data_IF_958132061444
#
_entry.id   IF_958132061444
#
_cell.length_a   1.000
_cell.length_b   1.000
_cell.length_c   1.000
_cell.angle_alpha   90.00
_cell.angle_beta   90.00
_cell.angle_gamma   90.00
#
_symmetry.space_group_name_H-M   'P 1'
#
loop_
_entity.id
_entity.type
_entity.pdbx_description
1 polymer ?
#
# COMPACT_ATOMS: atom_id res chain seq x y z
N UNK A 1 -7.39 21.58 -9.43
CA UNK A 1 -7.42 20.37 -9.39
C UNK A 1 -6.18 19.66 -7.79
N UNK A 2 -6.83 19.54 -7.03
CA UNK A 2 -6.40 19.22 -5.47
C UNK A 2 -6.26 17.62 -5.53
N UNK A 3 -6.80 16.65 -6.33
CA UNK A 3 -6.99 15.41 -6.09
C UNK A 3 -6.45 14.47 -7.44
N UNK A 4 -5.26 15.53 -8.57
CA UNK A 4 -4.64 14.73 -8.91
C UNK A 4 -2.93 15.08 -8.39
N UNK A 5 -2.76 13.48 -7.92
CA UNK A 5 -1.41 13.43 -6.97
C UNK A 5 -0.51 13.41 -8.22
N UNK A 6 -0.41 12.86 -9.11
CA UNK A 6 0.71 12.20 -10.05
C UNK A 6 0.64 12.37 -11.76
N UNK A 7 1.66 13.16 -12.13
CA UNK A 7 1.20 13.94 -13.37
C UNK A 7 1.56 12.57 -14.45
N UNK A 8 2.10 11.48 -14.22
CA UNK A 8 2.96 10.15 -15.44
C UNK A 8 3.04 9.44 -14.21
N UNK A 9 2.85 8.29 -14.95
CA UNK A 9 3.04 6.63 -14.32
C UNK A 9 4.19 6.12 -15.26
N UNK A 10 4.85 5.58 -14.83
CA UNK A 10 6.31 4.52 -15.37
C UNK A 10 5.42 3.66 -15.91
N UNK A 11 4.51 3.20 -15.38
CA UNK A 11 4.80 1.47 -15.50
C UNK A 11 4.53 0.46 -14.23
N UNK A 12 3.69 -0.56 -13.94
CA UNK A 12 3.27 -1.86 -13.14
C UNK A 12 4.95 -2.17 -12.99
N UNK A 13 5.90 -2.46 -12.25
CA UNK A 13 6.77 -3.22 -11.57
C UNK A 13 6.90 -3.42 -10.11
N UNK A 14 7.82 -4.50 -10.20
CA UNK A 14 8.45 -5.08 -8.59
C UNK A 14 8.65 -3.53 -7.98
N UNK A 15 8.68 -3.76 -6.37
CA UNK A 15 9.82 -2.16 -5.91
C UNK A 15 11.40 -3.29 -5.55
N UNK A 16 11.99 -1.97 -5.74
CA UNK A 16 13.61 -2.87 -5.29
C UNK A 16 13.20 -3.56 -3.87
N UNK A 17 13.65 -4.65 -3.60
CA UNK A 17 14.19 -5.31 -2.63
C UNK A 17 12.38 -5.69 -2.19
N UNK A 18 11.76 -5.89 -3.29
CA UNK A 18 10.31 -6.97 -2.86
C UNK A 18 9.93 -7.51 -4.26
N UNK A 19 11.05 -8.73 -4.55
CA UNK A 19 11.32 -9.27 -5.85
C UNK A 19 10.20 -10.15 -5.47
N UNK A 20 9.02 -10.00 -4.75
CA UNK A 20 7.92 -11.85 -4.69
C UNK A 20 7.04 -11.12 -6.18
N UNK A 21 7.17 -12.31 -7.11
CA UNK A 21 6.24 -12.76 -8.30
C UNK A 21 5.67 -13.80 -7.82
N UNK A 22 4.04 -13.65 -7.69
CA UNK A 22 3.29 -14.65 -7.09
C UNK A 22 2.74 -14.89 -8.20
N UNK A 23 3.31 -16.17 -9.23
CA UNK A 23 2.90 -16.47 -10.53
C UNK A 23 1.58 -17.79 -10.19
N UNK A 24 0.98 -16.84 -9.03
CA UNK A 24 -0.92 -18.14 -9.34
C UNK A 24 -1.69 -17.11 -10.05
N UNK A 25 -2.31 -17.72 -11.01
CA UNK A 25 -3.74 -17.19 -11.76
C UNK A 25 -4.77 -16.71 -10.10
N UNK A 26 -4.32 -17.38 -9.23
CA UNK A 26 -5.72 -17.37 -8.21
C UNK A 26 -4.77 -16.36 -7.61
N UNK A 27 -5.16 -15.42 -7.10
CA UNK A 27 -4.83 -13.96 -6.07
C UNK A 27 -6.05 -13.88 -5.70
N UNK A 28 -5.85 -12.82 -4.26
CA UNK A 28 -6.94 -11.78 -4.14
C UNK A 28 -5.50 -10.09 -4.29
N UNK A 29 -6.68 -9.24 -5.20
CA UNK A 29 -6.07 -8.18 -5.69
C UNK A 29 -6.96 -7.12 -4.40
N UNK A 30 -5.91 -6.58 -3.63
CA UNK A 30 -6.33 -5.55 -2.40
C UNK A 30 -5.82 -3.80 -3.20
N UNK A 31 -6.83 -3.54 -3.60
CA UNK A 31 -6.18 -1.99 -3.70
C UNK A 31 -6.18 -0.87 -2.50
N UNK A 32 -5.46 -0.40 -1.71
CA UNK A 32 -5.34 0.24 -1.18
C UNK A 32 -5.44 1.70 -1.70
N UNK A 33 -6.69 2.33 -2.06
CA UNK A 33 -7.15 3.66 -2.50
C UNK A 33 -7.08 5.04 -2.08
N UNK A 34 -6.52 5.71 -3.07
CA UNK A 34 -6.77 7.12 -2.61
C UNK A 34 -7.30 7.61 -3.69
N UNK A 35 -7.27 8.90 -3.93
CA UNK A 35 -8.27 9.76 -5.03
C UNK A 35 -7.89 9.56 -6.93
N UNK A 36 -6.74 8.80 -6.63
CA UNK A 36 -6.55 8.40 -8.28
C UNK A 36 -6.46 7.20 -8.95
N UNK A 37 -8.20 7.37 -9.26
CA UNK A 37 -8.49 6.10 -9.72
C UNK A 37 -7.62 5.90 -11.24
N UNK A 38 -7.03 6.79 -11.98
CA UNK A 38 -6.50 6.27 -13.31
C UNK A 38 -5.36 5.04 -13.06
N UNK A 39 -4.83 5.38 -11.47
CA UNK A 39 -3.69 4.37 -10.93
C UNK A 39 -4.24 3.10 -10.74
N UNK A 40 -5.79 2.63 -9.98
CA UNK A 40 -6.07 2.03 -10.11
C UNK A 40 -6.56 0.80 -10.75
N UNK A 41 -7.46 2.01 -12.03
CA UNK A 41 -7.52 1.25 -13.25
C UNK A 41 -5.86 0.68 -13.97
N UNK A 42 -5.14 1.00 -14.22
CA UNK A 42 -3.62 0.76 -14.76
C UNK A 42 -3.16 -0.73 -13.91
N UNK A 43 -3.19 -0.80 -12.65
CA UNK A 43 -2.83 -1.74 -11.93
C UNK A 43 -4.05 -3.14 -12.02
N UNK A 44 -5.06 -2.90 -12.17
CA UNK A 44 -6.71 -3.76 -12.64
C UNK A 44 -5.68 -4.25 -13.69
N UNK A 45 -5.74 -3.59 -14.94
CA UNK A 45 -5.77 -4.09 -16.20
C UNK A 45 -4.50 -4.89 -16.87
N UNK A 46 -3.69 -4.50 -15.94
CA UNK A 46 -1.96 -5.11 -15.43
C UNK A 46 -2.36 -6.37 -15.08
N UNK A 47 -3.00 -6.34 -14.17
CA UNK A 47 -2.90 -7.74 -12.96
C UNK A 47 -3.70 -8.58 -13.18
N UNK A 48 -4.92 -8.21 -13.93
CA UNK A 48 -6.29 -9.08 -14.74
C UNK A 48 -6.68 -10.20 -13.48
N UNK A 49 -7.31 -9.57 -12.55
CA UNK A 49 -7.44 -10.42 -11.62
C UNK A 49 -8.83 -11.69 -12.27
N UNK A 50 -8.53 -12.85 -11.65
CA UNK A 50 -9.71 -13.82 -12.53
C UNK A 50 -11.04 -13.66 -12.45
N UNK A 51 -11.36 -12.82 -10.69
CA UNK A 51 -12.59 -12.90 -11.08
C UNK A 51 -13.22 -11.74 -10.26
N UNK A 52 -14.28 -11.04 -10.34
CA UNK A 52 -14.60 -9.69 -9.84
C UNK A 52 -14.68 -9.76 -8.16
N UNK A 53 -15.03 -11.14 -7.28
CA UNK A 53 -14.58 -11.79 -5.75
C UNK A 53 -13.14 -11.60 -5.26
N UNK A 54 -12.59 -11.48 -6.24
CA UNK A 54 -10.60 -11.22 -6.19
C UNK A 54 -10.54 -9.99 -5.82
N UNK A 55 -11.59 -9.16 -5.94
CA UNK A 55 -11.02 -7.46 -5.74
C UNK A 55 -11.25 -7.32 -4.44
N UNK A 56 -10.85 -6.69 -3.22
CA UNK A 56 -11.06 -6.40 -2.16
C UNK A 56 -10.67 -4.77 -2.06
N UNK A 57 -11.17 -3.74 -2.08
CA UNK A 57 -10.73 -1.95 -2.40
C UNK A 57 -10.82 -2.05 -0.81
N UNK A 58 -9.62 -1.65 -0.36
CA UNK A 58 -9.54 -0.52 1.13
C UNK A 58 -9.41 0.70 0.52
N UNK A 59 -10.50 1.07 1.90
CA UNK A 59 -10.55 2.95 1.38
C UNK A 59 -10.19 3.59 3.08
N UNK A 60 -9.65 4.43 3.01
CA UNK A 60 -9.32 5.00 4.52
C UNK A 60 -10.93 6.23 5.04
N UNK A 61 -10.92 6.23 6.29
CA UNK A 61 -11.58 6.55 6.97
C UNK A 61 -11.34 7.16 8.42
N UNK A 62 -11.76 8.28 8.64
CA UNK A 62 -11.85 9.43 8.22
C UNK A 62 -10.31 10.02 7.34
N UNK A 63 -10.32 10.82 5.98
CA UNK A 63 -9.47 11.11 5.73
C UNK A 63 -9.10 12.64 6.91
N UNK A 64 -8.15 12.96 5.94
CA UNK A 64 -7.52 14.71 6.79
C UNK A 64 -9.11 15.49 6.79
N UNK A 65 -9.89 15.25 5.72
CA UNK A 65 -10.93 15.93 5.66
C UNK A 65 -12.14 15.14 5.68
N UNK A 66 -12.99 15.21 6.56
CA UNK A 66 -14.63 13.91 6.18
C UNK A 66 -14.68 13.65 5.24
N UNK A 67 -15.02 14.63 4.05
CA UNK A 67 -15.62 14.40 3.17
C UNK A 67 -14.54 13.76 1.96
N UNK A 68 -12.79 13.52 2.30
CA UNK A 68 -12.09 12.40 1.49
C UNK A 68 -12.14 11.10 1.06
N UNK A 69 -13.35 10.45 2.08
CA UNK A 69 -13.87 9.74 1.82
C UNK A 69 -14.82 9.51 -0.03
N UNK A 70 -16.00 10.42 0.38
CA UNK A 70 -16.33 10.36 -0.89
C UNK A 70 -15.43 10.95 -1.80
N UNK A 71 -15.02 11.89 -1.74
CA UNK A 71 -13.60 12.23 -3.43
C UNK A 71 -12.81 10.64 -3.58
N UNK A 72 -12.17 9.86 -3.02
CA UNK A 72 -11.70 8.52 -2.98
C UNK A 72 -12.67 7.58 -3.58
N UNK A 73 -14.03 7.15 -3.22
CA UNK A 73 -15.38 6.45 -3.54
C UNK A 73 -15.16 7.50 -5.08
N UNK A 74 -15.64 8.53 -5.52
CA UNK A 74 -15.85 9.00 -6.61
C UNK A 74 -14.61 9.11 -7.80
N UNK A 75 -13.18 9.34 -7.06
CA UNK A 75 -12.19 9.06 -8.16
C UNK A 75 -12.12 7.28 -8.78
N UNK A 76 -12.73 6.61 -7.96
CA UNK A 76 -12.27 5.70 -8.59
C UNK A 76 -13.72 4.71 -8.51
N UNK A 77 -14.84 5.57 -9.19
CA UNK A 77 -16.11 4.81 -9.33
C UNK A 77 -16.27 4.10 -10.81
N UNK A 78 -16.02 4.60 -11.62
CA UNK A 78 -15.34 3.93 -12.90
C UNK A 78 -15.34 2.56 -12.60
N UNK A 79 -13.78 2.25 -12.21
CA UNK A 79 -13.37 0.65 -12.15
C UNK A 79 -13.88 0.29 -11.21
N UNK A 80 -14.72 0.43 -9.63
CA UNK A 80 -15.36 0.01 -9.10
C UNK A 80 -16.42 -0.21 -9.59
N UNK A 81 -16.91 0.15 -10.56
CA UNK A 81 -18.32 -0.38 -10.96
C UNK A 81 -18.06 -1.15 -12.01
N UNK A 82 -17.07 -1.01 -12.79
CA UNK A 82 -16.58 -2.45 -14.04
C UNK A 82 -16.35 -3.20 -13.05
N UNK A 83 -15.77 -3.25 -11.78
CA UNK A 83 -15.05 -4.74 -11.34
C UNK A 83 -16.11 -4.92 -10.70
N UNK A 84 -17.55 -4.56 -10.44
CA UNK A 84 -18.83 -4.66 -9.13
C UNK A 84 -17.71 -4.67 -7.89
N UNK A 85 -16.60 -4.26 -7.70
CA UNK A 85 -15.79 -4.32 -6.46
C UNK A 85 -16.43 -3.30 -5.47
N UNK A 86 -16.92 -2.66 -5.73
CA UNK A 86 -17.47 -1.67 -5.09
C UNK A 86 -18.86 -1.95 -3.85
N UNK A 87 -18.97 -3.41 -3.89
CA UNK A 87 -19.63 -4.26 -2.96
C UNK A 87 -18.90 -4.56 -2.08
N UNK A 88 -17.48 -4.60 -2.11
CA UNK A 88 -16.42 -5.43 -1.30
C UNK A 88 -15.33 -4.46 -0.47
N UNK A 89 -16.44 -2.87 -0.89
CA UNK A 89 -15.46 -1.89 -0.05
C UNK A 89 -15.50 -2.45 1.50
N UNK A 90 -13.87 -1.96 1.73
CA UNK A 90 -13.90 -2.74 3.03
C UNK A 90 -13.15 -0.87 3.36
N UNK A 91 -12.97 -0.63 4.64
CA UNK A 91 -13.00 0.75 5.63
C UNK A 91 -11.89 0.66 6.57
N UNK A 92 -10.87 1.53 6.63
CA UNK A 92 -9.82 1.53 7.64
C UNK A 92 -9.77 3.21 8.21
N UNK A 93 -9.05 3.01 9.25
CA UNK A 93 -8.20 4.39 9.84
C UNK A 93 -7.40 4.60 8.57
N UNK A 94 -7.72 6.23 8.20
CA UNK A 94 -6.32 6.77 7.20
C UNK A 94 -5.10 6.71 7.53
N UNK A 95 -5.28 7.20 8.59
CA UNK A 95 -3.83 7.13 9.31
C UNK A 95 -3.64 6.72 10.20
N UNK A 96 -3.90 5.30 10.07
CA UNK A 96 -3.29 4.00 11.42
C UNK A 96 -2.70 3.28 10.24
N UNK A 97 -1.51 2.84 10.56
CA UNK A 97 -0.58 1.48 9.61
C UNK A 97 -0.76 0.53 10.79
N UNK A 98 -1.13 0.28 11.82
CA UNK A 98 -2.15 -1.38 12.65
C UNK A 98 -3.21 -1.60 11.74
N UNK A 99 -4.20 -0.79 11.36
CA UNK A 99 -5.72 -0.81 11.82
C UNK A 99 -5.55 -1.32 9.90
N UNK A 100 -4.84 -1.25 9.40
CA UNK A 100 -4.48 -1.72 7.84
C UNK A 100 -3.56 -2.74 8.19
N UNK A 101 -2.71 -3.06 8.67
CA UNK A 101 -1.70 -4.11 8.95
C UNK A 101 -2.49 -5.01 9.23
N UNK A 102 -3.47 -4.68 10.22
CA UNK A 102 -4.17 -5.92 10.46
C UNK A 102 -5.08 -6.60 9.86
N UNK A 103 -5.94 -5.76 9.06
CA UNK A 103 -6.80 -6.03 7.99
C UNK A 103 -6.25 -6.51 6.61
N UNK A 104 -5.04 -6.55 6.28
CA UNK A 104 -4.97 -7.01 5.35
C UNK A 104 -4.32 -8.38 5.82
N UNK A 105 -3.41 -8.55 7.04
CA UNK A 105 -3.27 -10.41 7.72
C UNK A 105 -4.55 -10.50 7.67
N UNK A 106 -6.01 -10.56 8.31
CA UNK A 106 -7.28 -10.60 8.11
C UNK A 106 -7.61 -11.42 6.69
N UNK A 107 -7.57 -10.11 5.65
CA UNK A 107 -8.09 -10.96 4.79
C UNK A 107 -6.64 -11.82 4.40
N UNK A 108 -5.38 -11.83 4.08
CA UNK A 108 -4.39 -13.06 4.09
C UNK A 108 -4.42 -14.54 4.90
N UNK A 109 -5.01 -14.46 5.67
CA UNK A 109 -5.69 -15.81 6.46
C UNK A 109 -6.79 -16.09 5.94
N UNK A 110 -7.63 -15.51 5.20
CA UNK A 110 -9.07 -16.15 4.43
C UNK A 110 -8.54 -16.17 3.06
N UNK A 111 -7.37 -16.06 2.76
CA UNK A 111 -6.88 -15.71 1.27
C UNK A 111 -5.55 -16.25 0.77
N UNK A 112 -5.25 -16.98 -0.18
CA UNK A 112 -3.62 -17.81 -0.05
C UNK A 112 -2.80 -16.76 -0.14
N UNK A 113 -2.94 -15.83 -1.04
CA UNK A 113 -2.03 -15.29 -2.35
C UNK A 113 -2.94 -13.59 -2.16
N UNK A 114 -2.13 -12.52 -1.56
CA UNK A 114 -2.50 -11.18 -2.16
C UNK A 114 -1.26 -10.29 -2.73
N UNK A 115 -2.07 -9.68 -3.76
CA UNK A 115 -1.76 -8.15 -4.38
C UNK A 115 -2.04 -7.50 -3.76
N UNK A 116 -1.06 -6.69 -3.43
CA UNK A 116 -1.26 -5.11 -2.72
C UNK A 116 -1.06 -4.11 -3.76
N UNK A 117 -1.88 -3.16 -3.55
CA UNK A 117 -1.37 -1.93 -4.69
C UNK A 117 -1.48 -0.44 -3.82
N UNK A 118 -0.17 0.01 -2.92
CA UNK A 118 -0.33 1.11 -2.06
C UNK A 118 -0.80 2.42 -2.72
N UNK A 119 -1.63 2.39 -3.10
CA UNK A 119 -2.40 3.75 -4.00
C UNK A 119 -2.52 4.75 -2.78
N UNK A 120 -3.20 4.75 -1.86
CA UNK A 120 -3.64 5.55 -0.54
C UNK A 120 -2.80 6.29 -0.26
N UNK A 121 -3.02 6.51 1.79
CA UNK A 121 -2.29 7.37 2.44
C UNK A 121 -0.72 6.13 2.55
N UNK A 122 0.03 7.26 2.83
CA UNK A 122 1.41 7.08 3.36
C UNK A 122 1.21 6.16 3.96
N UNK A 123 0.43 5.92 5.49
CA UNK A 123 0.23 4.66 6.72
C UNK A 123 -0.06 3.12 6.05
N UNK A 124 -0.66 3.42 4.81
CA UNK A 124 -1.76 2.24 4.59
C UNK A 124 -0.67 1.31 3.66
N UNK A 125 0.37 2.31 3.04
CA UNK A 125 1.15 1.77 2.03
C UNK A 125 2.64 1.29 3.20
N UNK A 126 2.85 1.90 4.22
CA UNK A 126 3.71 1.25 5.08
C UNK A 126 3.30 -0.10 5.82
N UNK A 127 2.21 -0.22 5.73
CA UNK A 127 1.05 -1.66 6.48
C UNK A 127 1.46 -2.44 5.82
N UNK A 128 1.26 -2.06 3.83
CA UNK A 128 1.44 -3.44 2.86
C UNK A 128 2.90 -3.81 2.96
N UNK A 129 4.09 -2.71 2.66
CA UNK A 129 5.04 -3.38 2.94
C UNK A 129 5.74 -4.59 4.17
N UNK A 130 5.21 -3.44 5.21
CA UNK A 130 5.14 -4.44 6.64
C UNK A 130 4.67 -6.04 6.21
N UNK A 131 3.83 -6.28 5.94
CA UNK A 131 3.08 -7.64 5.91
C UNK A 131 3.67 -8.35 4.36
N UNK A 132 4.22 -7.36 3.03
CA UNK A 132 5.10 -8.45 2.74
C UNK A 132 6.76 -8.56 2.88
N UNK A 133 7.11 -7.84 3.82
CA UNK A 133 8.16 -8.59 4.69
C UNK A 133 7.99 -9.41 5.43
N UNK A 134 6.61 -9.62 6.06
CA UNK A 134 6.43 -10.65 7.18
C UNK A 134 6.18 -12.04 6.28
N UNK A 135 5.74 -11.66 4.83
CA UNK A 135 5.20 -12.67 4.20
C UNK A 135 5.63 -12.76 2.68
N UNK A 136 6.71 -13.02 2.50
CA UNK A 136 7.05 -12.55 1.44
C UNK A 136 7.17 -13.71 0.06
N UNK A 137 6.17 -15.26 0.65
CA UNK A 137 5.95 -16.00 -0.51
C UNK A 137 3.98 -16.04 -0.84
N UNK A 138 3.39 -15.21 0.08
CA UNK A 138 2.15 -15.19 0.20
C UNK A 138 1.87 -14.26 -0.19
N UNK A 139 2.70 -12.08 -0.48
CA UNK A 139 2.06 -11.12 -0.43
C UNK A 139 3.62 -10.31 -1.31
N UNK A 140 2.61 -10.06 -2.50
CA UNK A 140 3.33 -9.08 -3.80
C UNK A 140 2.98 -8.14 -3.50
N UNK A 141 3.81 -6.50 -3.48
CA UNK A 141 3.91 -5.52 -3.97
C UNK A 141 3.62 -4.99 -5.33
N UNK A 142 2.39 -4.39 -5.50
CA UNK A 142 2.34 -4.02 -7.19
C UNK A 142 2.34 -2.40 -6.87
N UNK A 143 3.32 -1.62 -7.77
CA UNK A 143 3.61 -0.79 -7.95
C UNK A 143 3.64 -0.03 -9.22
N UNK A 144 3.43 1.02 -9.30
CA UNK A 144 3.14 1.84 -10.56
C UNK A 144 4.48 3.01 -10.83
N UNK A 145 4.62 3.20 -9.61
CA UNK A 145 6.42 4.49 -9.68
C UNK A 145 5.31 5.55 -10.27
N UNK A 146 4.76 6.07 -9.85
CA UNK A 146 3.89 7.42 -9.70
C UNK A 146 5.27 8.32 -9.87
N UNK A 147 4.83 9.56 -10.59
CA UNK A 147 5.73 10.98 -11.03
C UNK A 147 4.49 11.95 -10.08
N UNK A 148 4.91 12.31 -9.33
CA UNK A 148 4.68 13.62 -8.51
C UNK A 148 4.54 14.73 -9.78
N UNK A 149 3.08 15.34 -8.80
CA UNK A 149 2.38 16.72 -9.61
C UNK A 149 3.30 17.66 -8.73
N UNK A 150 4.14 18.90 -9.39
CA UNK A 150 4.26 20.02 -8.48
C UNK A 150 3.67 20.77 -7.70
N UNK A 151 2.55 20.52 -7.81
CA UNK A 151 1.61 21.20 -6.91
C UNK A 151 1.11 20.57 -5.65
N UNK A 152 1.34 19.64 -5.12
CA UNK A 152 1.09 19.68 -3.75
C UNK A 152 0.56 20.60 -2.61
N UNK A 153 -0.20 19.75 -1.36
CA UNK A 153 -0.74 21.17 -0.67
C UNK A 153 0.59 21.45 0.04
N UNK A 154 0.69 22.51 0.51
CA UNK A 154 1.32 22.92 1.26
C UNK A 154 1.09 22.91 2.53
N UNK A 155 2.27 22.64 3.75
CA UNK A 155 1.87 22.71 4.99
C UNK A 155 1.91 21.39 5.87
N UNK A 156 2.26 21.42 7.03
CA UNK A 156 2.19 20.81 8.33
C UNK A 156 1.14 20.91 9.01
N UNK A 157 0.02 19.77 9.12
CA UNK A 157 -1.01 19.69 10.03
C UNK A 157 -0.57 18.37 11.43
N UNK A 158 -1.09 17.42 11.76
CA UNK A 158 -0.38 16.28 12.58
C UNK A 158 0.35 15.59 12.09
N UNK A 159 1.25 15.48 12.77
CA UNK A 159 2.65 14.37 13.37
C UNK A 159 2.06 12.96 13.12
N UNK A 160 2.07 12.21 13.02
CA UNK A 160 2.26 10.84 13.52
C UNK A 160 3.14 9.89 13.71
N UNK A 161 3.81 9.52 14.60
CA UNK A 161 4.63 8.62 15.07
C UNK A 161 4.08 7.02 15.37
N UNK A 162 4.20 6.20 14.70
CA UNK A 162 4.17 4.77 14.80
C UNK A 162 5.31 4.34 15.97
N UNK A 163 4.87 3.21 16.66
CA UNK A 163 6.28 2.19 16.79
C UNK A 163 5.97 0.89 16.42
N UNK A 164 6.21 0.56 15.27
CA UNK A 164 5.79 -0.78 14.13
C UNK A 164 6.69 -2.16 14.63
N UNK A 165 7.98 -1.66 15.48
CA UNK A 165 8.50 -2.97 15.82
C UNK A 165 8.04 -4.44 16.18
N UNK A 166 6.66 -4.23 16.63
CA UNK A 166 6.09 -5.60 17.19
C UNK A 166 5.59 -6.17 15.81
N UNK A 167 5.28 -5.35 15.13
CA UNK A 167 4.70 -6.08 13.41
C UNK A 167 5.42 -6.89 13.04
N UNK A 168 6.68 -6.56 13.01
CA UNK A 168 7.63 -7.84 12.46
C UNK A 168 8.05 -9.07 13.12
N UNK A 169 7.82 -9.80 12.35
CA UNK A 169 7.88 -11.34 12.58
C UNK A 169 9.12 -11.90 12.82
N UNK A 170 9.99 -11.22 12.01
CA UNK A 170 11.44 -11.50 12.85
C UNK A 170 11.56 -11.14 13.60
N UNK A 171 13.21 -12.05 14.66
CA UNK A 171 13.31 -11.14 15.74
C UNK A 171 14.40 -10.63 14.61
N UNK A 172 14.81 -9.31 14.97
CA UNK A 172 16.21 -8.77 14.46
C UNK A 172 17.15 -9.12 14.71
N UNK A 173 18.04 -9.76 14.28
CA UNK A 173 19.29 -9.96 14.51
C UNK A 173 20.30 -8.38 15.24
N UNK A 174 20.37 -9.44 17.25
CA UNK A 174 20.60 -8.32 17.70
C UNK A 174 20.98 -6.94 17.18
N UNK A 175 20.61 -6.44 17.25
CA UNK A 175 20.72 -4.86 17.22
C UNK A 175 21.91 -4.18 17.96
N UNK A 176 22.73 -5.07 18.45
CA UNK A 176 24.31 -4.84 19.41
C UNK A 176 25.14 -4.70 18.16
N UNK A 177 25.18 -4.91 17.03
CA UNK A 177 26.03 -4.69 15.85
C UNK A 177 25.87 -3.50 15.77
N UNK A 178 24.71 -2.61 15.46
CA UNK A 178 24.54 -1.17 15.47
C UNK A 178 26.41 -0.34 15.96
N UNK A 179 26.17 -0.91 16.79
CA UNK A 179 27.42 0.63 16.92
C UNK A 179 28.72 -0.53 16.36
N UNK A 180 28.84 -1.24 16.26
CA UNK A 180 30.27 -1.75 15.77
C UNK A 180 30.14 -1.26 14.28
N UNK A 181 29.19 -1.33 13.62
CA UNK A 181 28.72 -0.64 12.29
C UNK A 181 29.03 0.78 12.02
N UNK A 182 28.71 1.58 13.42
CA UNK A 182 29.13 2.92 13.08
C UNK A 182 30.17 3.02 13.92
N UNK A 183 31.28 2.38 14.32
CA UNK A 183 32.81 2.71 14.92
C UNK A 183 33.89 1.88 13.49
N UNK A 184 33.10 0.93 12.74
CA UNK A 184 33.90 0.44 11.41
C UNK A 184 33.64 1.67 10.16
N UNK A 185 32.74 2.17 10.72
CA UNK A 185 32.51 3.57 9.13
C UNK A 185 33.38 4.87 9.98
N UNK A 186 33.69 4.89 10.83
CA UNK A 186 34.65 5.98 11.44
C UNK A 186 35.71 5.29 10.89
N UNK A 187 36.20 4.06 11.01
CA UNK A 187 37.81 3.88 10.97
C UNK A 187 38.11 4.11 9.88
N UNK A 188 36.95 3.90 8.53
CA UNK A 188 37.30 3.55 7.23
C UNK A 188 37.35 5.57 6.82
N UNK A 189 37.63 6.13 8.13
CA UNK A 189 37.32 7.87 7.63
C UNK A 189 38.50 8.73 7.72
N UNK A 190 39.37 7.63 8.80
CA UNK A 190 40.97 8.23 9.12
C UNK A 190 41.55 6.88 8.32
#
# INVERSE_FOLDING_TARGET
EFYNLSSHIKGVSPVNGFHTLIDSNEFTFVPLLGFEGARFNLINNTLEPSSKESIIPIVGLPGFEPWYVFETIRGNRQILKITDSYQRLDYIPSDCVFSCYYKLEEILNSRKYLKVAPIGTKPHAVAAFILALNYPENVEIVYDHPIRTSKRTDGVSKVHVYDIKHLFKYKSPNIDNLNDRRRARMERRT
#
